data_IF_286064717990
#
_entry.id   IF_286064717990
#
_cell.length_a   1.000
_cell.length_b   1.000
_cell.length_c   1.000
_cell.angle_alpha   90.00
_cell.angle_beta   90.00
_cell.angle_gamma   90.00
#
_symmetry.space_group_name_H-M   'P 1'
#
loop_
_entity.id
_entity.type
_entity.pdbx_description
1 polymer ?
#
# COMPACT_ATOMS: atom_id res chain seq x y z
N UNK A 1 -42.76 36.67 15.35
CA UNK A 1 -41.41 36.19 14.46
C UNK A 1 -40.21 37.37 14.32
N UNK A 2 -39.28 36.46 14.32
CA UNK A 2 -38.07 37.06 14.45
C UNK A 2 -37.13 37.14 13.14
N UNK A 3 -36.44 38.18 12.44
CA UNK A 3 -34.93 38.61 12.99
C UNK A 3 -34.57 40.04 12.45
N UNK A 4 -33.97 40.46 13.56
CA UNK A 4 -32.74 41.67 13.55
C UNK A 4 -32.18 41.46 14.49
N UNK A 5 -31.25 40.20 14.09
CA UNK A 5 -30.04 40.35 14.75
C UNK A 5 -28.39 40.09 14.47
N UNK A 6 -28.20 41.57 13.58
CA UNK A 6 -27.07 42.20 13.65
C UNK A 6 -26.66 43.30 13.74
N UNK A 7 -27.27 44.17 14.85
CA UNK A 7 -26.02 45.16 14.76
C UNK A 7 -26.34 45.54 16.52
N UNK A 8 -24.56 45.93 17.03
CA UNK A 8 -24.68 46.60 18.10
C UNK A 8 -24.42 45.54 19.28
N UNK A 9 -23.52 45.31 20.20
CA UNK A 9 -22.59 46.27 21.22
C UNK A 9 -21.28 46.11 21.17
N UNK A 10 -20.05 46.37 21.34
CA UNK A 10 -18.95 46.49 22.33
C UNK A 10 -18.04 45.31 22.26
N UNK A 11 -16.72 45.59 21.40
CA UNK A 11 -15.72 46.52 22.13
C UNK A 11 -15.68 46.78 23.63
N UNK A 12 -15.19 45.21 24.27
CA UNK A 12 -14.34 44.82 25.00
C UNK A 12 -13.72 44.15 24.51
N UNK A 13 -12.44 44.49 24.92
CA UNK A 13 -10.81 43.61 24.61
C UNK A 13 -10.85 42.59 25.87
N UNK A 14 -10.93 41.55 25.49
CA UNK A 14 -10.15 40.66 26.48
C UNK A 14 -9.04 40.32 26.89
N UNK A 15 -8.90 40.66 28.72
CA UNK A 15 -7.38 40.31 28.45
C UNK A 15 -6.67 39.24 27.97
N UNK A 16 -5.19 39.46 28.23
CA UNK A 16 -3.95 38.47 28.03
C UNK A 16 -4.64 37.25 28.87
N UNK A 17 -5.54 36.43 27.74
CA UNK A 17 -5.15 34.41 28.32
C UNK A 17 -3.67 33.85 27.94
N UNK A 18 -2.93 34.01 29.12
CA UNK A 18 -1.90 33.16 29.32
C UNK A 18 -1.43 32.02 28.20
N UNK A 19 -0.86 31.72 27.30
CA UNK A 19 -0.40 31.12 26.61
C UNK A 19 -0.41 29.39 27.05
N UNK A 20 -2.11 28.74 27.02
CA UNK A 20 -1.79 27.39 27.40
C UNK A 20 -1.48 26.73 26.36
N UNK A 21 0.40 26.10 26.09
CA UNK A 21 0.28 25.91 25.27
C UNK A 21 0.43 24.22 25.32
N UNK A 22 -1.02 23.63 25.03
CA UNK A 22 -1.32 22.04 24.71
C UNK A 22 0.24 21.56 25.11
N UNK A 23 0.46 20.70 25.32
CA UNK A 23 1.52 19.56 25.82
C UNK A 23 1.70 19.20 24.57
N UNK A 24 2.16 19.78 23.03
CA UNK A 24 2.57 19.15 21.80
C UNK A 24 3.69 17.59 22.89
N UNK A 25 2.86 16.44 22.83
CA UNK A 25 3.44 15.78 22.79
C UNK A 25 3.29 15.25 21.65
N UNK A 26 4.10 15.45 20.50
CA UNK A 26 4.76 14.81 19.57
C UNK A 26 4.68 13.36 20.03
N UNK A 27 3.57 12.70 19.40
CA UNK A 27 2.87 11.18 19.54
C UNK A 27 4.36 11.25 18.41
N UNK A 28 5.67 11.12 18.15
CA UNK A 28 6.35 10.14 18.04
C UNK A 28 5.23 8.68 17.69
N UNK A 29 4.77 8.88 16.39
CA UNK A 29 4.37 7.70 15.86
C UNK A 29 6.00 7.40 15.45
N UNK A 30 6.65 6.53 15.63
CA UNK A 30 7.68 5.39 14.72
C UNK A 30 6.95 5.18 13.94
N UNK A 31 6.71 6.08 12.49
CA UNK A 31 5.91 5.28 11.67
C UNK A 31 7.97 4.97 11.16
N UNK A 32 7.36 3.09 11.37
CA UNK A 32 8.47 2.51 10.60
C UNK A 32 8.31 2.50 9.18
N UNK A 33 8.99 3.50 8.73
CA UNK A 33 9.18 4.55 7.56
C UNK A 33 9.39 3.03 6.52
N UNK A 34 8.73 2.00 6.48
CA UNK A 34 9.15 0.51 5.97
C UNK A 34 9.93 1.56 4.78
N UNK A 35 11.28 0.65 4.10
CA UNK A 35 12.05 0.95 2.99
C UNK A 35 11.73 0.41 2.30
N UNK A 36 10.71 1.23 1.50
CA UNK A 36 10.09 0.85 -0.03
C UNK A 36 11.00 0.77 -0.89
N UNK A 37 11.35 -0.14 -1.89
CA UNK A 37 11.92 -0.26 -2.92
C UNK A 37 11.21 0.22 -4.40
N UNK A 38 10.96 1.64 -4.00
CA UNK A 38 10.27 1.99 -5.18
C UNK A 38 10.63 2.11 -6.91
N UNK A 39 12.07 1.53 -7.02
CA UNK A 39 12.69 1.26 -8.27
C UNK A 39 11.58 -0.03 -8.84
N UNK A 40 10.75 -0.79 -7.83
CA UNK A 40 10.67 -2.33 -8.27
C UNK A 40 9.36 -2.89 -9.74
N UNK A 41 8.81 -1.50 -10.16
CA UNK A 41 8.42 -2.15 -11.12
C UNK A 41 8.51 -2.31 -12.58
N UNK A 42 9.52 -1.50 -12.68
CA UNK A 42 10.45 -1.90 -13.97
C UNK A 42 10.91 -2.80 -14.48
N UNK A 43 11.50 -3.34 -13.72
CA UNK A 43 12.34 -4.87 -13.87
C UNK A 43 11.42 -6.35 -14.15
N UNK A 44 11.68 -7.12 -14.45
CA UNK A 44 11.41 -8.35 -14.03
C UNK A 44 12.20 -8.46 -12.72
N UNK A 45 11.05 -9.56 -11.74
CA UNK A 45 11.42 -10.05 -10.74
C UNK A 45 12.11 -11.44 -10.68
N UNK A 46 12.87 -12.28 -9.76
CA UNK A 46 13.06 -13.57 -10.25
C UNK A 46 11.64 -13.90 -10.30
N UNK A 47 12.14 -15.43 -10.52
CA UNK A 47 11.22 -16.37 -11.87
C UNK A 47 9.77 -16.29 -10.68
N UNK A 48 10.02 -17.00 -9.41
CA UNK A 48 8.95 -16.52 -8.66
C UNK A 48 7.89 -15.72 -7.95
N UNK A 49 8.86 -14.55 -7.89
CA UNK A 49 7.73 -13.13 -7.83
C UNK A 49 7.38 -12.75 -9.17
N UNK A 50 8.02 -12.75 -9.92
CA UNK A 50 7.42 -12.37 -10.89
C UNK A 50 6.25 -13.02 -11.92
N UNK A 51 6.42 -14.88 -11.35
CA UNK A 51 5.31 -15.74 -11.89
C UNK A 51 3.85 -14.71 -10.88
N UNK A 52 4.35 -14.69 -9.65
CA UNK A 52 3.01 -14.19 -8.57
C UNK A 52 2.45 -12.61 -9.36
N UNK A 53 3.27 -12.26 -9.49
CA UNK A 53 3.14 -10.44 -10.70
C UNK A 53 2.20 -10.78 -11.41
N UNK A 54 2.55 -12.12 -12.40
CA UNK A 54 2.00 -11.84 -13.49
C UNK A 54 0.73 -12.67 -13.45
N UNK A 55 0.00 -13.66 -12.36
CA UNK A 55 -1.17 -14.15 -12.05
C UNK A 55 -1.52 -12.71 -10.98
N UNK A 56 -1.24 -11.70 -10.37
CA UNK A 56 -1.90 -10.57 -9.64
C UNK A 56 -2.61 -10.11 -10.68
N UNK A 57 -1.86 -10.19 -12.18
CA UNK A 57 -2.26 -9.28 -13.13
C UNK A 57 -3.61 -9.74 -13.38
N UNK A 58 -3.59 -11.15 -14.08
CA UNK A 58 -4.93 -12.13 -14.43
C UNK A 58 -6.01 -12.20 -13.43
N UNK A 59 -5.87 -12.30 -12.03
CA UNK A 59 -6.59 -12.07 -11.23
C UNK A 59 -7.50 -10.63 -11.51
N UNK A 60 -7.07 -9.30 -11.30
CA UNK A 60 -7.35 -8.17 -11.55
C UNK A 60 -7.96 -8.45 -12.93
N UNK A 61 -7.52 -8.96 -14.08
CA UNK A 61 -8.10 -8.48 -15.10
C UNK A 61 -9.59 -8.88 -15.14
N UNK A 62 -9.89 -10.32 -14.25
CA UNK A 62 -10.94 -11.42 -14.64
C UNK A 62 -11.99 -10.49 -13.53
N UNK A 63 -10.96 -10.22 -12.07
CA UNK A 63 -12.01 -9.06 -11.69
C UNK A 63 -12.95 -7.77 -12.29
N UNK A 64 -11.67 -7.29 -12.93
CA UNK A 64 -12.62 -5.73 -13.44
C UNK A 64 -13.57 -6.38 -14.96
N UNK A 65 -13.33 -7.58 -15.67
CA UNK A 65 -14.24 -7.56 -16.13
C UNK A 65 -15.55 -8.40 -16.03
N UNK A 66 -15.50 -8.83 -14.55
CA UNK A 66 -16.71 -9.15 -14.04
C UNK A 66 -17.63 -7.96 -13.00
N UNK A 67 -16.69 -7.06 -12.88
CA UNK A 67 -17.33 -5.32 -12.35
C UNK A 67 -17.69 -4.67 -13.42
N UNK A 68 -16.94 -4.09 -14.45
CA UNK A 68 -16.76 -3.06 -15.30
C UNK A 68 -17.93 -3.66 -16.25
N UNK A 69 -17.23 -4.73 -17.35
CA UNK A 69 -18.33 -5.25 -17.96
C UNK A 69 -17.63 -4.56 -19.19
N UNK A 70 -18.59 -3.70 -20.23
CA UNK A 70 -18.58 -3.39 -21.68
C UNK A 70 -18.34 -1.70 -21.14
N UNK A 71 -18.73 -1.18 -19.79
CA UNK A 71 -18.77 0.40 -19.19
C UNK A 71 -17.15 0.57 -18.90
N UNK A 72 -16.23 0.07 -19.15
CA UNK A 72 -15.38 0.68 -18.47
C UNK A 72 -14.65 1.75 -19.93
N UNK A 73 -14.09 2.97 -20.06
CA UNK A 73 -13.64 3.45 -20.90
C UNK A 73 -12.22 3.27 -21.22
N UNK A 74 -11.58 2.28 -20.47
CA UNK A 74 -9.95 1.93 -20.78
C UNK A 74 -9.97 0.42 -20.21
N UNK A 75 -8.75 -0.24 -20.88
CA UNK A 75 -8.44 -1.72 -20.33
C UNK A 75 -7.65 -1.80 -19.30
N UNK A 76 -8.09 -3.07 -18.14
CA UNK A 76 -7.65 -3.09 -17.15
C UNK A 76 -5.83 -2.76 -16.90
N UNK A 77 -5.48 -3.15 -17.53
CA UNK A 77 -3.99 -2.52 -17.47
C UNK A 77 -3.47 -1.19 -17.42
N UNK A 78 -4.54 -0.22 -16.92
CA UNK A 78 -4.75 1.30 -17.41
C UNK A 78 -4.81 1.43 -16.10
N UNK A 79 -5.41 0.49 -15.11
CA UNK A 79 -5.73 0.80 -13.79
C UNK A 79 -5.01 -0.34 -12.80
N UNK A 80 -4.66 -1.22 -13.36
CA UNK A 80 -3.69 -2.57 -12.74
C UNK A 80 -2.67 -3.36 -13.90
N UNK A 81 -1.63 -2.96 -13.76
CA UNK A 81 -0.22 -3.46 -14.55
C UNK A 81 0.43 -4.49 -14.38
N UNK A 82 1.48 -4.68 -14.96
CA UNK A 82 2.52 -5.74 -14.47
C UNK A 82 3.59 -4.75 -13.27
N UNK A 83 3.79 -3.33 -13.57
CA UNK A 83 4.63 -2.46 -12.68
C UNK A 83 4.12 -2.66 -11.44
N UNK A 84 2.91 -2.49 -10.85
CA UNK A 84 1.90 -2.35 -9.72
C UNK A 84 2.02 -3.55 -9.18
N UNK A 85 1.70 -4.94 -10.02
CA UNK A 85 1.99 -6.01 -9.45
C UNK A 85 2.95 -6.76 -9.41
N UNK A 86 4.16 -5.58 -9.96
CA UNK A 86 5.45 -5.99 -9.61
C UNK A 86 5.59 -5.73 -7.99
N UNK A 87 5.20 -4.23 -7.79
CA UNK A 87 6.07 -3.72 -6.65
C UNK A 87 4.85 -4.06 -5.36
N UNK A 88 3.51 -5.07 -5.77
CA UNK A 88 3.05 -6.12 -4.91
C UNK A 88 4.10 -6.91 -4.53
N UNK A 89 4.18 -8.22 -5.73
CA UNK A 89 4.99 -9.22 -5.54
C UNK A 89 6.76 -9.10 -4.44
N UNK A 90 6.84 -7.94 -5.00
CA UNK A 90 8.42 -7.22 -4.26
C UNK A 90 8.23 -7.07 -2.82
N UNK A 91 7.58 -6.43 -2.30
CA UNK A 91 6.83 -6.30 -1.09
C UNK A 91 6.43 -7.16 -0.07
N UNK A 92 5.62 -8.44 -1.09
CA UNK A 92 4.85 -9.40 -0.23
C UNK A 92 4.75 -10.00 1.51
N UNK A 93 6.31 -9.30 1.83
CA UNK A 93 6.40 -10.07 2.69
C UNK A 93 5.56 -8.90 4.22
N UNK A 94 5.74 -7.84 3.75
CA UNK A 94 5.19 -6.86 4.50
C UNK A 94 4.31 -5.70 4.00
N UNK A 95 2.74 -6.38 3.26
CA UNK A 95 2.11 -6.30 2.69
C UNK A 95 0.84 -6.05 3.78
N UNK A 96 0.42 -4.58 4.27
CA UNK A 96 -0.46 -4.56 4.90
C UNK A 96 -1.53 -3.50 4.10
N UNK A 97 -3.19 -3.89 4.38
CA UNK A 97 -3.91 -2.78 4.22
C UNK A 97 -3.53 -1.23 3.65
N UNK A 98 -3.37 -0.66 4.50
CA UNK A 98 -2.93 0.53 4.43
C UNK A 98 -1.95 1.23 3.31
N UNK A 99 -0.57 -0.08 3.55
CA UNK A 99 0.75 0.10 2.43
C UNK A 99 -0.03 -0.01 0.89
N UNK A 100 -0.93 -1.53 0.93
CA UNK A 100 -1.47 -1.62 -0.32
C UNK A 100 -1.67 -0.14 -1.37
N UNK A 101 -2.43 0.67 -0.42
CA UNK A 101 -2.94 1.33 -1.45
C UNK A 101 -1.93 2.53 -2.10
N UNK A 102 -1.07 2.91 -0.64
CA UNK A 102 -0.14 3.68 -1.37
C UNK A 102 1.24 2.93 -2.34
N UNK A 103 1.13 1.48 -2.38
CA UNK A 103 2.11 1.12 -3.86
C UNK A 103 1.20 1.08 -4.86
N UNK A 104 -0.16 1.26 -5.17
CA UNK A 104 -0.78 1.14 -6.22
C UNK A 104 -1.29 2.38 -6.65
N UNK A 105 -1.16 3.13 -5.62
CA UNK A 105 -2.02 4.16 -6.35
C UNK A 105 -3.47 4.93 -5.62
N UNK A 106 -4.22 5.89 -5.32
CA UNK A 106 -5.31 6.18 -4.45
C UNK A 106 -6.75 6.14 -4.96
N UNK A 107 -6.77 5.28 -6.13
CA UNK A 107 -7.77 4.67 -7.08
C UNK A 107 -7.67 2.78 -7.05
N UNK A 108 -8.63 2.45 -6.51
CA UNK A 108 -9.13 1.04 -6.41
C UNK A 108 -10.34 0.80 -7.19
N UNK A 109 -10.57 0.24 -8.03
CA UNK A 109 -11.78 -0.55 -7.96
C UNK A 109 -12.28 -1.44 -6.61
N UNK A 110 -13.71 -1.57 -7.01
CA UNK A 110 -14.11 -2.58 -5.18
C UNK A 110 -13.57 -4.08 -5.85
N UNK A 111 -13.27 -4.72 -4.61
CA UNK A 111 -13.35 -5.86 -4.34
C UNK A 111 -11.56 -5.76 -4.55
N UNK A 112 -10.82 -4.92 -5.45
CA UNK A 112 -9.45 -5.40 -5.64
C UNK A 112 -8.45 -5.12 -4.71
N UNK A 113 -8.75 -4.62 -3.67
CA UNK A 113 -8.11 -4.68 -1.96
C UNK A 113 -8.06 -5.90 -1.39
N UNK A 114 -9.49 -6.64 -1.50
CA UNK A 114 -9.60 -7.53 -0.35
C UNK A 114 -8.45 -9.19 -1.52
N UNK A 115 -8.97 -9.01 -2.94
CA UNK A 115 -8.07 -9.64 -3.97
C UNK A 115 -6.78 -9.84 -3.47
N UNK A 116 -5.91 -8.94 -3.38
CA UNK A 116 -4.60 -8.47 -2.92
C UNK A 116 -4.07 -9.06 -2.20
N UNK A 117 -4.64 -8.36 -0.77
CA UNK A 117 -4.27 -9.16 0.17
C UNK A 117 -4.38 -10.44 0.62
N UNK A 118 -5.75 -11.11 -0.03
CA UNK A 118 -6.17 -12.57 0.18
C UNK A 118 -5.08 -13.09 -0.90
N UNK A 119 -4.72 -12.69 -1.69
CA UNK A 119 -3.70 -12.93 -2.69
C UNK A 119 -1.93 -13.07 -2.68
N UNK A 120 -1.44 -12.02 -2.04
CA UNK A 120 -0.53 -11.89 -1.14
C UNK A 120 -0.09 -12.85 0.09
N UNK A 121 -1.71 -13.18 1.04
CA UNK A 121 -1.36 -14.13 2.17
C UNK A 121 -1.15 -15.57 1.59
N UNK A 122 -1.84 -16.04 0.98
CA UNK A 122 -1.90 -17.03 -0.04
C UNK A 122 -0.50 -17.47 -0.01
N UNK A 123 0.16 -16.80 -1.10
CA UNK A 123 1.45 -17.19 -1.53
C UNK A 123 2.24 -16.71 -0.83
N UNK A 124 2.19 -16.22 0.14
CA UNK A 124 3.65 -15.70 1.05
C UNK A 124 3.18 -17.11 2.41
N UNK A 125 1.98 -17.80 2.30
CA UNK A 125 1.71 -18.94 3.41
C UNK A 125 1.77 -19.92 2.43
N UNK A 126 2.40 -20.10 1.07
CA UNK A 126 2.28 -21.39 0.10
C UNK A 126 3.79 -21.86 0.40
N UNK A 127 4.06 -22.94 -0.15
CA UNK A 127 5.08 -24.00 0.15
C UNK A 127 6.40 -22.90 -0.84
N UNK A 128 6.16 -22.93 -1.93
CA UNK A 128 6.60 -22.53 -2.78
C UNK A 128 7.71 -21.36 -2.84
N UNK A 129 6.99 -20.49 -2.30
CA UNK A 129 7.41 -18.95 -1.44
C UNK A 129 8.25 -19.32 -0.21
N UNK A 130 7.69 -20.18 0.66
CA UNK A 130 8.21 -20.78 1.72
C UNK A 130 9.82 -20.98 1.56
N UNK A 131 10.07 -22.48 0.47
CA UNK A 131 11.09 -22.83 0.11
C UNK A 131 11.92 -21.38 -0.61
N UNK A 132 11.50 -20.70 -1.13
CA UNK A 132 12.26 -19.99 -1.69
C UNK A 132 13.01 -18.63 -0.59
N UNK A 133 12.16 -18.63 0.26
CA UNK A 133 13.08 -17.75 1.59
C UNK A 133 14.00 -18.83 2.13
N UNK A 134 13.60 -20.67 2.44
CA UNK A 134 14.53 -21.25 3.09
C UNK A 134 16.22 -20.98 1.98
N UNK A 135 15.75 -20.79 1.11
CA UNK A 135 17.41 -20.69 0.16
C UNK A 135 17.60 -19.70 -0.06
N UNK A 136 17.17 -18.42 -0.23
CA UNK A 136 17.91 -17.19 0.23
C UNK A 136 18.26 -16.84 1.28
N UNK A 137 17.92 -17.54 2.59
CA UNK A 137 18.42 -17.42 3.75
C UNK A 137 19.91 -18.61 3.67
N UNK A 138 19.71 -19.48 3.24
CA UNK A 138 21.03 -21.02 3.33
C UNK A 138 21.76 -19.71 1.98
N UNK A 139 21.45 -19.09 1.32
CA UNK A 139 22.56 -18.20 0.43
C UNK A 139 23.48 -17.32 0.95
N UNK A 140 22.72 -16.25 1.59
CA UNK A 140 23.06 -15.33 3.07
C UNK A 140 24.25 -15.77 4.07
N UNK A 141 23.64 -16.70 4.16
CA UNK A 141 24.66 -17.70 5.71
C UNK A 141 25.66 -17.98 5.12
N UNK A 142 25.91 -18.55 3.74
CA UNK A 142 27.28 -19.11 3.21
C UNK A 142 27.98 -17.76 2.84
N UNK A 143 27.31 -17.43 2.20
CA UNK A 143 28.25 -16.02 1.82
C UNK A 143 29.22 -15.50 3.16
N UNK A 144 28.23 -15.09 4.32
CA UNK A 144 28.77 -14.59 5.32
C UNK A 144 29.85 -15.37 6.01
N UNK A 145 29.98 -16.93 5.94
CA UNK A 145 30.78 -17.98 6.06
C UNK A 145 31.98 -17.64 5.91
N UNK A 146 32.09 -17.27 4.13
CA UNK A 146 33.20 -17.32 3.32
C UNK A 146 34.23 -15.74 3.34
N UNK A 147 33.20 -14.57 4.31
CA UNK A 147 33.79 -13.73 4.13
C UNK A 147 35.22 -13.29 5.20
N UNK A 148 34.85 -14.61 6.19
CA UNK A 148 36.10 -14.43 6.66
C UNK A 148 37.03 -15.38 6.79
#
# INVERSE_FOLDING_TARGET
MTTKNFDSIILESPTNIASLNPPSKVCITEKDEVVWVKESGEKPLGEILEAFAQELVKKFENLFYNQMKEYSAYPPSVYFGIKQARKIAKNVTILTWDNIEQLIGHKMIPGQMEMLVKDAETFRLGDIYQNFLQIQQNRSAKIERNAY
#
